data_IF_908954402349
#
_entry.id   IF_908954402349
#
_cell.length_a   1.000
_cell.length_b   1.000
_cell.length_c   1.000
_cell.angle_alpha   90.00
_cell.angle_beta   90.00
_cell.angle_gamma   90.00
#
_symmetry.space_group_name_H-M   'P 1'
#
loop_
_entity.id
_entity.type
_entity.pdbx_description
1 polymer ?
#
# COMPACT_ATOMS: atom_id res chain seq x y z
N UNK A 1 -18.81 6.79 28.55
CA UNK A 1 -19.58 7.14 26.83
C UNK A 1 -18.76 6.00 26.04
N UNK A 2 -19.66 4.76 25.52
CA UNK A 2 -19.27 3.63 25.36
C UNK A 2 -18.56 3.83 23.72
N UNK A 3 -17.74 3.97 23.33
CA UNK A 3 -17.53 3.70 22.28
C UNK A 3 -17.82 2.35 21.32
N UNK A 4 -19.01 2.79 20.66
CA UNK A 4 -19.79 1.85 19.40
C UNK A 4 -18.46 0.85 18.96
N UNK A 5 -18.23 -0.70 19.25
CA UNK A 5 -17.24 -0.63 18.83
C UNK A 5 -17.76 -1.55 17.13
N UNK A 6 -17.32 -0.24 16.10
CA UNK A 6 -18.25 -0.67 14.84
C UNK A 6 -17.40 -2.03 14.49
N UNK A 7 -18.18 -3.66 14.74
CA UNK A 7 -17.43 -4.38 14.14
C UNK A 7 -17.57 -4.42 12.54
N UNK A 8 -16.63 -4.40 11.82
CA UNK A 8 -15.38 -4.60 10.80
C UNK A 8 -16.51 -6.08 10.41
N UNK A 9 -17.47 -5.71 8.84
CA UNK A 9 -17.72 -6.97 8.35
C UNK A 9 -17.33 -7.22 7.13
N UNK A 10 -16.00 -8.26 7.18
CA UNK A 10 -15.57 -8.30 5.81
C UNK A 10 -16.03 -9.66 5.10
N UNK A 11 -17.41 -9.76 5.16
CA UNK A 11 -18.28 -10.51 4.20
C UNK A 11 -18.80 -9.85 2.33
N UNK A 12 -17.90 -8.93 2.17
CA UNK A 12 -18.07 -8.25 1.27
C UNK A 12 -17.57 -9.31 0.21
N UNK A 13 -18.08 -9.61 -1.28
CA UNK A 13 -17.48 -9.87 -2.44
C UNK A 13 -16.73 -8.94 -3.08
N UNK A 14 -15.89 -9.73 -3.72
CA UNK A 14 -15.04 -8.43 -4.38
C UNK A 14 -15.66 -8.23 -5.10
N UNK A 15 -16.04 -6.80 -6.12
CA UNK A 15 -16.80 -7.09 -7.46
C UNK A 15 -15.82 -7.16 -8.81
N UNK A 16 -15.97 -7.38 -9.52
CA UNK A 16 -15.64 -8.23 -11.04
C UNK A 16 -15.08 -6.45 -11.58
N UNK A 17 -13.98 -6.42 -12.35
CA UNK A 17 -13.34 -5.70 -13.56
C UNK A 17 -14.36 -6.33 -14.94
N UNK A 18 -15.04 -5.44 -15.15
CA UNK A 18 -15.82 -5.61 -16.87
C UNK A 18 -14.52 -5.95 -17.78
N UNK A 19 -14.65 -6.71 -18.77
CA UNK A 19 -13.82 -6.42 -20.13
C UNK A 19 -13.36 -5.42 -20.31
N UNK A 20 -14.69 -4.24 -20.73
CA UNK A 20 -14.29 -3.15 -21.31
C UNK A 20 -12.99 -1.99 -20.39
N UNK A 21 -13.23 -2.11 -18.89
CA UNK A 21 -12.78 -1.56 -18.01
C UNK A 21 -11.21 -2.34 -18.53
N UNK A 22 -10.94 -3.56 -18.19
CA UNK A 22 -9.44 -4.31 -18.19
C UNK A 22 -8.73 -4.32 -19.84
N UNK A 23 -9.66 -3.67 -20.78
CA UNK A 23 -9.04 -3.49 -21.90
C UNK A 23 -8.57 -2.25 -22.28
N UNK A 24 -9.20 -1.18 -21.86
CA UNK A 24 -8.98 0.44 -21.40
C UNK A 24 -8.04 0.49 -20.69
N UNK A 25 -7.86 -0.40 -18.99
CA UNK A 25 -6.73 0.24 -18.60
C UNK A 25 -5.65 -0.55 -18.91
N UNK A 26 -5.71 -1.50 -19.68
CA UNK A 26 -4.23 -1.94 -20.48
C UNK A 26 -3.92 -1.38 -21.70
N UNK A 27 -4.73 -0.52 -22.42
CA UNK A 27 -4.47 0.29 -23.17
C UNK A 27 -3.66 1.68 -22.96
N UNK A 28 -4.32 2.45 -21.89
CA UNK A 28 -3.89 3.44 -20.97
C UNK A 28 -2.03 2.89 -20.38
N UNK A 29 -2.54 2.38 -19.77
CA UNK A 29 -1.04 1.51 -19.27
C UNK A 29 0.34 1.57 -20.01
N UNK A 30 -0.40 0.70 -21.03
CA UNK A 30 0.85 0.28 -22.60
C UNK A 30 1.55 1.53 -22.74
N UNK A 31 0.43 2.51 -23.07
CA UNK A 31 0.53 3.85 -23.73
C UNK A 31 1.55 4.97 -22.79
N UNK A 32 1.03 4.79 -21.56
CA UNK A 32 1.83 5.30 -21.18
C UNK A 32 3.20 5.05 -20.58
N UNK A 33 3.79 3.42 -20.68
CA UNK A 33 4.69 2.72 -20.49
C UNK A 33 5.51 3.56 -21.82
N UNK A 34 5.51 3.61 -23.32
CA UNK A 34 5.84 4.04 -23.93
C UNK A 34 6.00 5.29 -24.34
N UNK A 35 5.47 6.43 -23.17
CA UNK A 35 5.67 7.62 -23.42
C UNK A 35 5.97 8.07 -22.06
N UNK A 36 5.44 9.08 -21.41
CA UNK A 36 5.30 9.26 -20.26
C UNK A 36 6.10 8.48 -18.76
N UNK A 37 5.80 7.54 -18.85
CA UNK A 37 5.76 6.03 -18.07
C UNK A 37 7.29 5.49 -18.34
N UNK A 38 8.23 6.12 -19.65
CA UNK A 38 9.01 5.08 -20.58
C UNK A 38 10.16 4.83 -19.47
N UNK A 39 10.51 3.55 -18.64
CA UNK A 39 12.25 3.97 -17.63
C UNK A 39 13.01 4.74 -18.43
N UNK A 40 13.68 4.71 -19.65
CA UNK A 40 14.80 4.91 -20.31
C UNK A 40 14.25 6.85 -20.08
N UNK A 41 13.16 7.49 -20.34
CA UNK A 41 13.13 8.81 -20.17
C UNK A 41 12.07 9.35 -18.96
N UNK A 42 11.51 8.90 -17.99
CA UNK A 42 11.07 8.78 -16.70
C UNK A 42 11.52 9.64 -15.94
N UNK A 43 12.90 9.11 -15.90
CA UNK A 43 13.83 10.46 -14.91
C UNK A 43 13.89 11.74 -15.04
N UNK A 44 13.51 12.29 -16.30
CA UNK A 44 13.36 13.98 -16.64
C UNK A 44 12.15 14.19 -16.96
N UNK A 45 10.97 13.06 -16.62
CA UNK A 45 9.75 13.78 -16.36
C UNK A 45 8.61 13.54 -15.39
N UNK A 46 7.89 12.29 -14.85
CA UNK A 46 7.15 12.07 -13.70
C UNK A 46 8.36 11.81 -12.66
N UNK A 47 9.11 11.52 -13.10
CA UNK A 47 10.29 10.62 -12.19
C UNK A 47 11.53 11.75 -11.09
N UNK A 48 11.59 13.00 -11.88
CA UNK A 48 11.80 14.20 -11.38
C UNK A 48 11.31 14.76 -11.00
N UNK A 49 9.81 15.22 -10.39
CA UNK A 49 8.91 15.63 -10.17
C UNK A 49 9.08 15.53 -8.11
N UNK A 50 9.36 14.25 -8.15
CA UNK A 50 9.08 14.34 -6.60
C UNK A 50 9.80 12.73 -6.36
N UNK A 51 10.86 13.21 -5.12
CA UNK A 51 11.77 12.05 -4.65
C UNK A 51 11.33 10.56 -4.60
N UNK A 52 9.54 11.11 -3.97
CA UNK A 52 9.24 9.33 -3.94
C UNK A 52 8.66 9.01 -5.29
N UNK A 53 8.52 9.72 -6.44
CA UNK A 53 8.10 9.02 -7.47
C UNK A 53 8.15 8.10 -7.79
N UNK A 54 7.53 7.25 -8.44
CA UNK A 54 7.52 5.81 -9.33
C UNK A 54 6.62 5.31 -10.43
N UNK A 55 7.06 4.24 -11.18
CA UNK A 55 6.16 4.10 -12.23
C UNK A 55 4.77 3.16 -11.93
N UNK A 56 4.12 3.40 -12.74
CA UNK A 56 2.69 2.86 -12.51
C UNK A 56 2.60 1.64 -12.70
N UNK A 57 3.45 0.79 -13.44
CA UNK A 57 3.49 -0.36 -13.77
C UNK A 57 2.30 -1.42 -14.63
N UNK A 58 2.94 -2.16 -15.00
CA UNK A 58 1.46 -2.52 -16.26
C UNK A 58 -0.06 -3.03 -15.57
N UNK A 59 0.27 -3.32 -14.72
CA UNK A 59 -1.42 -3.82 -13.62
C UNK A 59 -1.77 -2.88 -12.86
N UNK A 60 -2.03 -1.40 -13.28
CA UNK A 60 -3.44 -0.77 -12.92
C UNK A 60 -4.59 -1.01 -13.65
N UNK A 61 -5.56 -0.64 -12.52
CA UNK A 61 -6.89 -1.20 -13.48
C UNK A 61 -7.51 0.32 -12.71
N UNK A 62 -8.34 0.75 -13.95
CA UNK A 62 -9.01 1.96 -13.19
C UNK A 62 -10.52 1.77 -12.93
N UNK A 63 -10.91 2.40 -11.65
CA UNK A 63 -12.12 2.02 -11.12
C UNK A 63 -12.29 1.30 -10.03
N UNK A 64 -11.10 0.93 -9.07
CA UNK A 64 -11.35 0.59 -7.65
C UNK A 64 -11.88 1.40 -7.23
N UNK A 65 -12.64 0.76 -6.36
CA UNK A 65 -13.81 0.72 -5.25
C UNK A 65 -13.11 1.85 -3.84
N UNK A 66 -14.22 2.64 -3.27
CA UNK A 66 -13.93 3.15 -2.03
C UNK A 66 -14.22 1.89 -1.06
N UNK A 67 -13.18 1.67 -0.39
CA UNK A 67 -13.02 0.66 0.79
C UNK A 67 -12.49 1.44 2.19
N UNK A 68 -12.77 2.65 2.45
CA UNK A 68 -13.10 3.08 3.68
C UNK A 68 -14.12 2.74 4.60
N UNK A 69 -13.70 2.21 5.51
CA UNK A 69 -15.11 2.01 6.63
C UNK A 69 -15.15 3.06 7.80
N UNK A 70 -14.73 4.10 7.63
CA UNK A 70 -14.35 5.40 8.59
C UNK A 70 -13.25 6.71 8.39
N UNK A 71 -13.71 7.33 8.75
CA UNK A 71 -12.22 8.72 8.26
C UNK A 71 -11.09 8.00 8.18
N UNK A 72 -9.86 7.86 7.19
CA UNK A 72 -8.50 7.34 7.15
C UNK A 72 -8.50 6.15 7.59
N UNK A 73 -9.57 5.31 7.74
CA UNK A 73 -9.49 3.56 7.82
C UNK A 73 -10.27 2.89 6.71
N UNK A 74 -9.30 2.10 6.38
CA UNK A 74 -9.79 0.79 5.58
C UNK A 74 -9.54 -0.40 5.57
N UNK A 75 -9.88 -1.14 4.66
CA UNK A 75 -9.55 -2.73 4.48
C UNK A 75 -9.10 -2.83 3.26
N UNK A 76 -7.72 -2.94 2.70
CA UNK A 76 -7.63 -3.28 1.39
C UNK A 76 -7.20 -4.99 1.32
N UNK A 77 -8.06 -5.64 0.74
CA UNK A 77 -7.91 -7.24 0.37
C UNK A 77 -9.02 -7.83 0.63
N UNK A 78 -9.48 -9.41 -0.27
CA UNK A 78 -10.23 -10.16 -0.45
C UNK A 78 -10.33 -10.59 1.14
N UNK A 79 -11.55 -11.29 1.80
CA UNK A 79 -11.68 -11.85 3.16
C UNK A 79 -10.84 -13.40 2.92
N UNK A 80 -10.63 -13.65 1.76
CA UNK A 80 -9.74 -14.90 1.82
C UNK A 80 -8.74 -14.71 1.76
N UNK A 81 -7.70 -13.91 1.23
CA UNK A 81 -6.52 -13.32 1.29
C UNK A 81 -6.11 -12.77 3.00
N UNK A 82 -6.81 -12.14 3.65
CA UNK A 82 -6.70 -11.63 4.81
C UNK A 82 -6.70 -12.92 5.95
N UNK A 83 -7.21 -14.02 5.55
CA UNK A 83 -7.52 -14.81 6.66
C UNK A 83 -6.78 -16.25 6.32
N UNK A 84 -5.95 -16.19 5.21
CA UNK A 84 -4.87 -16.88 5.02
C UNK A 84 -3.27 -16.86 5.04
N UNK A 85 -3.19 -15.12 5.41
CA UNK A 85 -1.64 -14.58 5.17
C UNK A 85 -1.64 -13.83 6.53
N UNK A 86 -0.45 -13.10 6.65
CA UNK A 86 0.06 -12.30 7.79
C UNK A 86 -1.00 -10.93 7.55
N UNK A 87 -1.48 -10.43 8.67
CA UNK A 87 -2.02 -8.97 8.38
C UNK A 87 -1.37 -8.29 8.55
N UNK A 88 -0.89 -7.32 7.79
CA UNK A 88 -0.47 -6.85 7.70
C UNK A 88 -0.95 -5.24 7.46
N UNK A 89 -0.55 -4.16 9.34
CA UNK A 89 -1.19 -2.70 9.42
C UNK A 89 -0.22 -1.61 8.40
N UNK A 90 -0.56 -1.02 7.32
CA UNK A 90 0.06 0.03 6.77
C UNK A 90 -0.77 1.51 7.38
N UNK A 91 0.26 2.35 7.94
CA UNK A 91 -0.64 3.25 8.36
C UNK A 91 0.54 4.14 7.64
N UNK A 92 0.00 5.78 7.70
CA UNK A 92 1.09 7.01 7.16
C UNK A 92 0.05 8.58 7.70
N UNK A 93 0.92 9.42 7.38
CA UNK A 93 -0.10 10.42 6.71
C UNK A 93 0.08 11.18 5.59
N UNK A 94 -0.91 11.90 4.67
CA UNK A 94 -0.70 12.72 3.41
C UNK A 94 -0.51 13.91 3.94
N UNK A 95 0.44 14.85 4.08
CA UNK A 95 0.92 16.16 4.49
C UNK A 95 1.39 17.22 2.86
N UNK A 96 1.21 18.32 3.27
CA UNK A 96 1.54 19.55 2.52
C UNK A 96 3.44 19.49 2.68
N UNK A 97 3.72 20.14 1.98
CA UNK A 97 5.52 20.86 2.04
C UNK A 97 5.49 21.93 3.69
N UNK A 98 4.38 22.06 4.39
CA UNK A 98 4.53 22.96 5.49
C UNK A 98 4.21 21.77 6.75
N UNK A 99 3.75 21.10 6.68
CA UNK A 99 3.54 19.82 7.44
C UNK A 99 1.68 19.69 7.74
N UNK A 100 1.47 20.17 6.63
CA UNK A 100 -0.27 20.31 7.30
C UNK A 100 -0.83 19.07 6.51
N UNK A 101 -2.09 18.91 7.29
CA UNK A 101 -2.77 17.63 6.48
C UNK A 101 -3.38 17.72 5.52
N UNK A 102 -3.58 16.54 5.00
CA UNK A 102 -4.13 16.81 3.54
C UNK A 102 -5.24 15.46 3.71
N UNK A 103 -6.27 16.17 3.09
CA UNK A 103 -7.37 15.15 2.75
C UNK A 103 -6.69 14.72 1.14
N UNK A 104 -6.29 13.04 1.07
CA UNK A 104 -6.12 12.76 0.11
C UNK A 104 -6.58 11.66 -0.70
N UNK A 105 -7.28 11.09 -1.71
CA UNK A 105 -7.45 9.84 -2.59
C UNK A 105 -6.02 8.77 -2.28
N UNK A 106 -5.43 8.19 -1.92
CA UNK A 106 -4.97 7.05 -2.24
C UNK A 106 -5.76 5.80 -3.22
N UNK A 107 -5.47 5.83 -4.10
CA UNK A 107 -5.08 4.58 -5.20
C UNK A 107 -4.81 3.71 -4.88
N UNK A 108 -4.88 2.62 -4.61
CA UNK A 108 -3.88 1.74 -3.85
C UNK A 108 -3.40 0.39 -4.87
N UNK A 109 -2.90 -0.27 -4.87
CA UNK A 109 -3.30 -2.02 -5.88
C UNK A 109 -1.60 -2.67 -5.30
N UNK A 110 -1.74 -3.77 -4.91
CA UNK A 110 -1.00 -4.90 -4.75
C UNK A 110 -1.09 -6.04 -5.41
N UNK A 111 -0.49 -6.97 -5.20
CA UNK A 111 -0.10 -8.25 -5.46
C UNK A 111 -0.35 -8.80 -3.76
N UNK A 112 -0.69 -10.41 -4.20
CA UNK A 112 -0.82 -10.90 -2.34
C UNK A 112 0.38 -11.62 -2.29
N UNK A 113 0.56 -12.48 -1.54
CA UNK A 113 2.06 -13.30 -1.03
C UNK A 113 2.25 -14.11 -1.51
N UNK A 114 1.76 -14.29 -2.75
CA UNK A 114 2.62 -15.12 -3.65
C UNK A 114 3.00 -14.35 -4.84
N UNK A 115 2.89 -13.15 -4.66
CA UNK A 115 3.27 -12.15 -5.85
C UNK A 115 2.03 -12.18 -7.29
N UNK A 116 0.83 -12.48 -7.15
CA UNK A 116 0.10 -12.71 -8.08
C UNK A 116 -1.24 -11.65 -7.98
N UNK A 117 -1.44 -10.63 -9.51
CA UNK A 117 -1.87 -9.64 -9.08
C UNK A 117 -3.34 -10.57 -10.07
N UNK A 118 -4.28 -10.12 -9.47
CA UNK A 118 -6.00 -10.14 -10.04
C UNK A 118 -6.13 -9.01 -11.20
N UNK A 119 -6.84 -9.96 -11.95
CA UNK A 119 -6.88 -8.61 -13.27
C UNK A 119 -8.53 -8.50 -13.73
N UNK A 120 -9.37 -9.79 -13.14
CA UNK A 120 -10.70 -10.18 -13.08
C UNK A 120 -11.71 -9.47 -12.25
N UNK A 121 -10.77 -8.98 -11.15
CA UNK A 121 -12.14 -8.51 -10.02
C UNK A 121 -11.09 -7.82 -8.85
N UNK A 122 -11.16 -6.36 -8.45
CA UNK A 122 -10.98 -5.44 -7.98
C UNK A 122 -9.71 -6.05 -6.36
N UNK A 123 -9.73 -7.23 -6.39
CA UNK A 123 -9.03 -8.01 -5.33
C UNK A 123 -7.48 -7.30 -4.75
N UNK A 124 -7.67 -6.98 -3.82
CA UNK A 124 -6.27 -6.03 -2.98
C UNK A 124 -6.34 -4.71 -4.31
N UNK A 125 -7.16 -3.74 -4.53
CA UNK A 125 -7.28 -2.82 -4.90
C UNK A 125 -8.70 -2.02 -4.26
N UNK A 126 -7.88 -0.51 -4.23
CA UNK A 126 -9.08 0.31 -3.57
C UNK A 126 -8.17 1.81 -3.84
N UNK A 127 -9.52 2.76 -3.59
CA UNK A 127 -9.64 3.85 -3.09
C UNK A 127 -9.66 3.94 -1.32
N UNK A 128 -8.66 4.64 -0.97
CA UNK A 128 -8.76 4.91 0.62
C UNK A 128 -8.34 6.77 0.17
N UNK A 129 -9.63 7.30 1.29
CA UNK A 129 -9.22 8.39 1.59
C UNK A 129 -8.75 8.82 3.26
N UNK A 130 -7.80 9.74 3.27
CA UNK A 130 -7.23 9.96 4.15
C UNK A 130 -8.22 10.89 5.07
N UNK A 131 -8.19 10.69 6.99
CA UNK A 131 -8.81 11.51 7.20
C UNK A 131 -8.18 13.25 7.31
N UNK A 132 -9.71 13.98 6.76
CA UNK A 132 -9.15 15.49 6.71
C UNK A 132 -8.46 15.89 7.41
N UNK A 133 -8.82 15.92 9.10
CA UNK A 133 -8.65 16.59 10.11
C UNK A 133 -7.27 16.33 10.29
N UNK A 134 -6.44 15.19 10.32
CA UNK A 134 -4.94 14.56 10.52
C UNK A 134 -3.97 14.44 9.62
N UNK A 135 -4.46 14.30 8.00
CA UNK A 135 -4.30 13.61 6.89
C UNK A 135 -3.73 12.04 7.32
N UNK A 136 -4.30 11.67 8.17
CA UNK A 136 -3.43 9.69 8.59
C UNK A 136 -4.71 9.12 7.76
N UNK A 137 -3.84 7.90 7.49
CA UNK A 137 -4.17 7.02 7.18
C UNK A 137 -3.82 5.69 7.58
N UNK A 138 -4.95 4.88 7.99
CA UNK A 138 -4.87 3.15 8.33
C UNK A 138 -5.34 2.03 7.73
N UNK A 139 -4.51 1.14 7.32
CA UNK A 139 -4.92 0.15 6.22
C UNK A 139 -4.46 -0.75 6.30
N UNK A 140 -5.49 -2.19 6.79
CA UNK A 140 -5.37 -3.30 6.73
C UNK A 140 -5.23 -4.28 5.86
N UNK A 141 -4.06 -4.91 5.50
CA UNK A 141 -3.95 -5.43 4.08
C UNK A 141 -2.99 -6.46 4.30
N UNK A 142 -2.44 -7.24 3.40
CA UNK A 142 -1.24 -8.47 3.52
C UNK A 142 -0.31 -7.69 2.97
N UNK A 143 0.82 -8.15 3.47
CA UNK A 143 2.20 -7.84 3.02
C UNK A 143 2.32 -8.85 1.39
N UNK A 144 2.66 -7.76 0.26
CA UNK A 144 2.63 -7.96 -0.88
C UNK A 144 3.93 -8.99 -0.98
N UNK A 145 4.04 -10.15 -1.66
CA UNK A 145 5.73 -10.78 -2.10
C UNK A 145 6.06 -9.95 -3.08
N UNK A 146 7.29 -10.73 -3.25
CA UNK A 146 8.22 -10.34 -4.82
C UNK A 146 7.22 -11.25 -5.69
N UNK A 147 7.25 -10.21 -7.05
CA UNK A 147 6.56 -11.07 -8.36
C UNK A 147 7.61 -11.06 -9.48
N UNK A 148 7.54 -11.72 -10.28
CA UNK A 148 8.14 -12.05 -11.19
C UNK A 148 7.32 -11.57 -12.41
N UNK A 149 8.54 -11.02 -13.91
CA UNK A 149 7.63 -10.14 -14.92
C UNK A 149 8.69 -10.23 -15.97
N UNK A 150 8.45 -11.06 -16.94
CA UNK A 150 9.46 -11.34 -18.24
C UNK A 150 10.79 -11.70 -17.73
N UNK A 151 10.70 -12.61 -16.96
CA UNK A 151 12.19 -12.61 -16.11
C UNK A 151 13.07 -12.02 -15.46
N UNK A 152 12.70 -10.88 -14.89
CA UNK A 152 12.77 -10.01 -14.19
C UNK A 152 11.79 -10.34 -12.47
N UNK A 153 12.70 -10.05 -11.46
CA UNK A 153 12.16 -9.87 -10.64
C UNK A 153 11.80 -8.23 -9.67
N UNK A 154 10.60 -7.93 -9.08
CA UNK A 154 10.56 -7.05 -8.82
C UNK A 154 10.22 -6.96 -7.21
N UNK A 155 11.22 -6.02 -6.51
CA UNK A 155 10.88 -6.22 -4.64
C UNK A 155 9.57 -5.90 -4.29
N UNK A 156 9.16 -6.44 -3.36
CA UNK A 156 7.53 -6.43 -2.95
C UNK A 156 7.48 -4.85 -2.76
N UNK A 157 5.95 -4.24 -3.30
CA UNK A 157 5.54 -3.15 -2.91
C UNK A 157 3.99 -3.16 -2.75
N UNK A 158 3.62 -2.06 -2.55
CA UNK A 158 2.68 -1.47 -2.52
C UNK A 158 2.52 -0.78 -3.71
N UNK A 159 1.58 -0.24 -4.82
CA UNK A 159 0.99 0.47 -5.82
C UNK A 159 0.59 1.79 -5.23
N UNK A 160 0.92 3.39 -5.29
CA UNK A 160 -0.28 4.35 -5.20
C UNK A 160 -0.12 5.26 -6.55
N UNK A 161 -1.14 5.84 -6.37
CA UNK A 161 -2.04 6.95 -7.26
C UNK A 161 -2.20 7.87 -6.10
N UNK A 162 -1.52 9.07 -5.63
CA UNK A 162 -2.27 9.98 -4.46
C UNK A 162 -2.51 11.16 -5.00
N UNK A 163 -3.52 11.69 -4.78
CA UNK A 163 -4.19 12.81 -5.69
C UNK A 163 -4.74 14.01 -5.02
N UNK A 164 -4.86 15.31 -4.52
CA UNK A 164 -5.37 15.43 -3.63
C UNK A 164 -5.98 16.96 -4.28
N UNK A 165 -6.94 17.79 -4.40
CA UNK A 165 -7.14 19.49 -4.49
C UNK A 165 -5.99 20.15 -4.77
N UNK A 166 -5.51 20.85 -5.81
CA UNK A 166 -4.47 22.04 -5.56
C UNK A 166 -3.49 21.47 -5.55
N UNK A 167 -2.96 20.24 -5.16
CA UNK A 167 -1.60 19.09 -5.20
C UNK A 167 -1.45 18.15 -6.54
N UNK A 168 -0.39 17.93 -6.65
CA UNK A 168 0.05 17.45 -7.82
C UNK A 168 -0.01 16.13 -7.45
N UNK A 169 -0.42 15.44 -8.37
CA UNK A 169 -0.93 14.14 -8.25
C UNK A 169 1.05 13.31 -8.41
N UNK A 170 0.66 12.63 -7.17
CA UNK A 170 1.63 11.68 -7.18
C UNK A 170 2.07 9.92 -7.24
N UNK A 171 2.35 8.93 -8.36
CA UNK A 171 2.58 7.81 -8.59
C UNK A 171 3.53 7.65 -7.83
N UNK A 172 3.54 6.26 -7.13
CA UNK A 172 4.88 5.87 -6.09
C UNK A 172 4.10 4.31 -6.45
N UNK A 173 5.95 3.67 -5.49
CA UNK A 173 5.77 2.39 -5.40
C UNK A 173 6.48 2.46 -4.06
N UNK A 174 5.59 1.74 -2.79
CA UNK A 174 5.97 2.04 -1.36
C UNK A 174 6.43 0.34 -1.28
N UNK A 175 7.82 0.20 -1.15
CA UNK A 175 8.52 -0.82 -0.98
C UNK A 175 8.38 -1.25 0.32
N UNK A 176 8.91 -2.94 0.42
CA UNK A 176 8.94 -3.71 1.53
C UNK A 176 9.99 -4.77 1.35
N UNK A 177 11.23 -4.44 2.20
CA UNK A 177 12.07 -5.53 2.21
C UNK A 177 12.31 -6.29 3.57
N UNK A 178 13.20 -7.53 3.06
CA UNK A 178 13.50 -8.11 4.78
C UNK A 178 14.93 -7.60 4.89
N UNK A 179 14.48 -7.50 6.09
CA UNK A 179 15.36 -7.22 7.66
C UNK A 179 15.28 -5.28 6.74
N UNK A 180 14.32 -4.84 6.75
CA UNK A 180 14.62 -3.66 6.38
C UNK A 180 15.61 -3.13 5.59
N UNK A 181 16.31 -4.11 4.56
CA UNK A 181 18.02 -3.44 4.23
C UNK A 181 17.44 -3.62 2.70
N UNK A 182 18.11 -2.65 2.03
CA UNK A 182 17.56 -2.14 0.35
C UNK A 182 18.74 -3.57 -0.83
N UNK A 183 19.25 -4.21 -0.01
CA UNK A 183 19.54 -5.35 -0.79
C UNK A 183 19.05 -6.09 -1.79
N UNK A 184 17.66 -6.06 -1.49
CA UNK A 184 16.77 -6.42 -2.20
C UNK A 184 16.86 -5.94 -3.67
N UNK A 185 16.65 -4.08 -3.43
CA UNK A 185 16.28 -3.09 -4.33
C UNK A 185 17.87 -3.45 -5.69
N UNK A 186 19.11 -3.81 -5.23
CA UNK A 186 20.03 -4.26 -6.08
C UNK A 186 19.44 -5.39 -7.34
N UNK A 187 18.78 -6.33 -7.10
CA UNK A 187 18.12 -7.44 -8.05
C UNK A 187 16.74 -6.87 -8.74
N UNK A 188 15.93 -6.05 -8.33
CA UNK A 188 14.98 -4.80 -8.84
C UNK A 188 15.45 -4.77 -10.12
N UNK A 189 15.00 -5.27 -11.27
CA UNK A 189 15.52 -5.04 -12.64
C UNK A 189 15.25 -3.40 -13.43
N UNK A 190 14.51 -2.88 -12.32
CA UNK A 190 14.04 -1.04 -12.43
C UNK A 190 14.85 -0.09 -12.49
N UNK A 191 15.41 -0.84 -11.13
CA UNK A 191 16.59 0.20 -10.51
C UNK A 191 17.74 0.18 -11.33
N UNK A 192 18.30 -1.18 -12.38
CA UNK A 192 19.19 -0.97 -13.13
C UNK A 192 19.03 0.44 -14.18
N UNK A 193 17.84 1.04 -14.59
CA UNK A 193 18.08 1.75 -15.47
C UNK A 193 16.81 3.27 -14.60
N UNK A 194 17.17 2.92 -13.21
CA UNK A 194 16.82 4.61 -12.39
C UNK A 194 17.74 4.20 -11.46
N UNK A 195 18.07 5.26 -10.05
CA UNK A 195 18.30 5.21 -9.10
C UNK A 195 17.37 4.75 -8.09
N UNK A 196 18.01 4.06 -7.11
CA UNK A 196 17.07 3.87 -5.63
C UNK A 196 16.09 5.50 -4.92
N UNK A 197 15.30 4.92 -4.93
CA UNK A 197 14.12 5.99 -4.05
C UNK A 197 14.25 5.91 -2.52
N UNK A 198 13.39 7.05 -2.05
CA UNK A 198 13.25 6.77 -0.53
C UNK A 198 11.97 6.39 -0.21
N UNK A 199 11.36 5.56 -1.02
CA UNK A 199 9.88 5.06 -0.62
C UNK A 199 9.85 3.62 -0.56
N UNK A 200 10.82 3.13 0.14
CA UNK A 200 11.09 2.01 1.06
C UNK A 200 10.24 2.01 2.94
N UNK A 201 9.31 1.34 2.95
CA UNK A 201 8.51 1.58 3.92
C UNK A 201 9.84 0.68 5.40
N UNK A 202 9.76 1.27 6.54
CA UNK A 202 10.34 0.00 7.16
C UNK A 202 9.09 -0.36 7.90
N UNK A 203 9.26 -1.79 8.06
CA UNK A 203 8.02 -3.11 8.59
C UNK A 203 8.82 -2.82 10.14
N UNK A 204 7.92 -3.38 11.02
CA UNK A 204 8.06 -4.20 12.25
C UNK A 204 6.81 -5.65 12.30
N UNK A 205 7.29 -5.66 13.35
CA UNK A 205 6.16 -7.17 14.17
C UNK A 205 5.97 -6.81 14.77
N UNK A 206 4.90 -7.50 15.57
CA UNK A 206 4.11 -7.65 16.74
C UNK A 206 5.28 -8.70 17.12
N UNK A 207 5.65 -8.42 18.95
CA UNK A 207 6.48 -9.68 19.64
C UNK A 207 5.43 -10.66 19.52
N UNK A 208 5.89 -12.19 19.47
CA UNK A 208 5.60 -12.67 19.75
C UNK A 208 6.42 -13.86 21.35
N UNK A 209 6.15 -14.76 22.32
CA UNK A 209 6.58 -15.53 23.05
C UNK A 209 7.90 -16.31 22.70
N UNK A 210 8.02 -16.51 21.09
CA UNK A 210 8.90 -17.60 20.34
C UNK A 210 9.88 -16.72 19.65
N UNK A 211 9.95 -15.12 19.80
CA UNK A 211 10.66 -14.47 18.96
C UNK A 211 10.51 -13.88 17.34
N UNK A 212 9.53 -15.05 17.11
CA UNK A 212 9.64 -14.64 15.80
C UNK A 212 9.10 -13.09 14.93
N UNK A 213 9.81 -13.05 13.90
CA UNK A 213 9.66 -11.85 13.18
C UNK A 213 9.50 -12.31 11.55
N UNK A 214 8.34 -11.30 11.33
CA UNK A 214 8.11 -11.40 9.96
C UNK A 214 8.75 -11.07 8.91
N UNK A 215 9.56 -11.64 8.04
CA UNK A 215 10.54 -11.38 7.37
C UNK A 215 11.69 -10.93 7.93
N UNK A 216 12.25 -10.69 9.34
CA UNK A 216 13.22 -10.62 10.45
C UNK A 216 13.23 -9.19 10.52
N UNK A 217 11.84 -8.39 10.48
CA UNK A 217 11.26 -7.40 10.71
C UNK A 217 11.88 -6.91 12.53
N UNK A 218 12.04 -5.84 12.45
CA UNK A 218 11.97 -5.61 13.94
C UNK A 218 10.86 -5.86 14.95
N UNK A 219 10.80 -6.11 16.26
CA UNK A 219 9.82 -6.42 17.34
C UNK A 219 9.61 -4.87 17.33
N UNK A 220 8.46 -4.62 17.41
CA UNK A 220 7.86 -3.50 17.84
C UNK A 220 8.20 -3.35 19.62
N UNK A 221 8.67 -1.88 19.93
CA UNK A 221 9.27 -1.80 21.39
C UNK A 221 7.87 -1.55 22.17
N UNK A 222 7.37 -1.17 23.34
CA UNK A 222 6.59 -1.37 24.29
C UNK A 222 7.10 0.43 24.23
N UNK A 223 8.23 1.08 24.09
CA UNK A 223 8.38 2.41 24.09
C UNK A 223 7.68 3.01 22.71
N UNK A 224 7.51 2.76 21.29
CA UNK A 224 6.75 2.84 20.47
C UNK A 224 5.16 3.07 20.66
N UNK A 225 4.90 3.81 21.61
CA UNK A 225 3.74 3.77 22.23
C UNK A 225 2.29 4.15 21.33
N UNK A 226 2.68 5.42 20.02
CA UNK A 226 1.00 5.01 18.91
C UNK A 226 1.56 3.68 18.60
N UNK A 227 2.51 3.57 17.59
CA UNK A 227 2.07 2.33 16.98
C UNK A 227 1.30 1.02 17.95
N UNK A 228 1.59 0.77 18.94
CA UNK A 228 1.27 0.11 20.00
C UNK A 228 0.21 0.09 19.91
N UNK A 229 -0.38 0.83 20.33
CA UNK A 229 -1.98 1.51 20.66
C UNK A 229 -2.68 1.04 19.36
N UNK A 230 -2.09 1.62 18.13
CA UNK A 230 -2.66 1.53 16.94
C UNK A 230 -2.87 -0.19 16.65
N UNK A 231 -1.97 -0.52 16.99
CA UNK A 231 -2.33 -2.52 17.06
C UNK A 231 -3.25 -2.62 17.80
N UNK A 232 -3.38 -2.10 19.16
CA UNK A 232 -4.57 -2.75 20.26
C UNK A 232 -5.87 -1.97 19.86
N UNK A 233 -5.68 -1.29 19.10
CA UNK A 233 -7.38 -0.76 18.34
C UNK A 233 -7.45 -1.32 17.35
N UNK A 234 -6.91 -1.41 16.12
CA UNK A 234 -7.05 -2.84 15.28
C UNK A 234 -7.23 -3.95 15.90
N UNK A 235 -6.74 -5.01 16.48
CA UNK A 235 -6.68 -6.08 17.54
C UNK A 235 -8.02 -6.24 18.37
N UNK A 236 -8.62 -4.93 18.69
CA UNK A 236 -10.11 -5.24 19.29
C UNK A 236 -11.15 -4.77 18.73
N UNK A 237 -10.99 -4.47 17.31
CA UNK A 237 -11.68 -4.26 16.52
C UNK A 237 -11.69 -6.04 15.79
N UNK A 238 -10.53 -6.54 15.33
CA UNK A 238 -10.59 -7.87 14.83
C UNK A 238 -11.00 -8.81 15.51
N UNK A 239 -11.59 -9.24 16.74
CA UNK A 239 -11.60 -9.75 17.88
C UNK A 239 -12.93 -10.58 17.71
N UNK A 240 -14.34 -10.16 16.73
CA UNK A 240 -14.52 -10.92 16.98
C UNK A 240 -15.26 -11.45 15.39
N UNK A 241 -13.34 -11.82 14.67
CA UNK A 241 -13.51 -12.51 13.42
C UNK A 241 -13.19 -14.03 13.93
N UNK A 242 -14.06 -14.61 13.00
CA UNK A 242 -13.89 -16.36 12.80
C UNK A 242 -12.35 -16.67 12.49
N UNK A 243 -11.80 -17.36 13.28
CA UNK A 243 -10.06 -18.09 13.11
C UNK A 243 -9.13 -16.66 14.11
N UNK A 244 -10.04 -15.91 14.98
CA UNK A 244 -8.71 -15.07 15.80
C UNK A 244 -7.61 -14.43 15.09
N UNK A 245 -8.18 -13.22 14.39
CA UNK A 245 -7.30 -12.53 13.43
C UNK A 245 -7.08 -11.78 14.31
N UNK A 246 -5.27 -11.64 14.56
CA UNK A 246 -4.47 -10.75 14.52
C UNK A 246 -3.97 -9.72 13.71
N UNK A 247 -3.36 -8.67 13.92
CA UNK A 247 -2.21 -8.05 13.58
C UNK A 247 -0.96 -8.55 13.79
N UNK A 248 0.22 -9.01 12.67
CA UNK A 248 1.28 -9.99 13.00
C UNK A 248 2.40 -8.76 12.53
N UNK A 249 2.41 -7.84 11.39
CA UNK A 249 3.02 -7.12 11.14
C UNK A 249 2.69 -5.45 10.76
N UNK A 250 3.43 -4.81 10.38
CA UNK A 250 2.87 -3.39 9.95
C UNK A 250 4.41 -2.86 9.29
N UNK A 251 3.87 -1.36 8.94
CA UNK A 251 5.01 -0.09 8.57
C UNK A 251 4.04 1.27 8.25
N UNK A 252 5.17 1.86 8.61
CA UNK A 252 4.64 3.24 8.12
C UNK A 252 4.89 4.17 7.59
N UNK A 253 4.11 5.16 6.62
CA UNK A 253 5.16 6.19 5.81
C UNK A 253 4.56 7.41 5.80
N UNK A 254 4.99 8.53 5.97
CA UNK A 254 4.75 9.97 5.79
C UNK A 254 4.99 10.23 4.31
N UNK A 255 4.05 10.87 3.90
CA UNK A 255 4.14 11.22 2.03
C UNK A 255 3.72 12.50 2.01
N UNK A 256 4.69 13.31 1.43
CA UNK A 256 4.20 15.22 1.50
C UNK A 256 4.32 15.13 -0.41
N UNK A 257 3.10 15.86 0.05
CA UNK A 257 2.46 16.28 -2.23
C UNK A 257 2.87 17.68 -2.11
N UNK A 258 3.53 17.66 -3.00
CA UNK A 258 4.04 19.47 -3.72
C UNK A 258 2.45 19.98 -4.24
N UNK A 259 2.34 21.33 -4.22
CA UNK A 259 1.16 22.04 -4.99
C UNK A 259 1.72 22.09 -5.74
N UNK A 260 0.31 22.38 -6.96
CA UNK A 260 0.11 23.05 -8.17
C UNK A 260 0.58 24.36 -8.40
#
# INVERSE_FOLDING_TARGET
MSVSSDSLNFSKSVPPISLSTRAVSFLVTAGSMLTIENPLVWGYTRGAAHPLADVSGPYYMYGAPNVNFAPGKAVLGSTEDLRTSPLFLFSGKVLGAKGEPIEATLDLWQANTRGEYWLSEYRNRGKITTDPSTGSFEILTIPPAIYAILGGQRVAHIHGIITAPGYQSLITQLYLCPKNETTGFQTDFINLVRSPRENMIRGWSVPTQEGDRYWGWPQLKSSETETVKLVEEWNNRLANQPGGWKITCGGSQVITLNRV
#
